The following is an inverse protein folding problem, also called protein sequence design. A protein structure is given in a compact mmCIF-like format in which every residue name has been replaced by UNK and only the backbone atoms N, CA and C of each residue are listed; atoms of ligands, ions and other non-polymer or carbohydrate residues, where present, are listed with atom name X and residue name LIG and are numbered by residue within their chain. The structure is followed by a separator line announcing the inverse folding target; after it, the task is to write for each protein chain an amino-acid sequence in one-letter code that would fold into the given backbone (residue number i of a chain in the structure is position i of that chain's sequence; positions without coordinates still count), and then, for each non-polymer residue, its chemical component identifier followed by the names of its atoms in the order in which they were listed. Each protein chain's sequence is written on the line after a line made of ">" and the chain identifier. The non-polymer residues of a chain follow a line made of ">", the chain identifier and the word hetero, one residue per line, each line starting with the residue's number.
data_IF_189587641466
#
_entry.id   IF_189587641466
#
_cell.length_a   1.000
_cell.length_b   1.000
_cell.length_c   1.000
_cell.angle_alpha   90.00
_cell.angle_beta   90.00
_cell.angle_gamma   90.00
#
_symmetry.space_group_name_H-M   'P 1'
#
loop_
_entity.id
_entity.type
_entity.pdbx_description
1 polymer ?
#
# COMPACT_ATOMS: atom_id res chain seq x y z
N UNK A 1 -93.85 -31.23 31.36
CA UNK A 1 -93.88 -32.02 30.40
C UNK A 1 -92.59 -31.44 29.37
N UNK A 2 -91.54 -32.42 29.47
CA UNK A 2 -90.77 -33.45 28.79
C UNK A 2 -90.20 -32.37 27.17
N UNK A 3 -88.49 -32.83 26.75
CA UNK A 3 -88.11 -33.49 26.76
C UNK A 3 -86.70 -33.16 26.76
N UNK A 4 -86.12 -33.55 27.52
CA UNK A 4 -84.57 -33.79 27.39
C UNK A 4 -83.83 -34.67 25.68
N UNK A 5 -83.38 -33.72 25.00
CA UNK A 5 -82.67 -34.28 24.13
C UNK A 5 -81.16 -34.44 24.17
N UNK A 6 -80.08 -35.42 24.50
CA UNK A 6 -78.84 -35.65 24.69
C UNK A 6 -78.31 -36.17 23.53
N UNK A 7 -77.52 -34.54 22.74
CA UNK A 7 -76.97 -35.05 21.17
C UNK A 7 -75.44 -34.78 22.15
N UNK A 8 -74.84 -36.43 22.45
CA UNK A 8 -73.52 -36.28 22.72
C UNK A 8 -72.40 -36.40 21.35
N UNK A 9 -71.91 -34.64 21.54
CA UNK A 9 -70.75 -33.96 20.18
C UNK A 9 -69.09 -35.19 20.62
N UNK A 10 -68.98 -36.08 20.26
CA UNK A 10 -67.49 -36.85 19.93
C UNK A 10 -66.50 -35.41 19.63
N UNK A 11 -66.21 -35.13 20.82
CA UNK A 11 -65.11 -34.56 20.04
C UNK A 11 -63.76 -35.58 19.80
N UNK A 12 -63.78 -35.97 18.17
CA UNK A 12 -62.61 -36.18 17.83
C UNK A 12 -61.09 -35.63 18.01
N UNK A 13 -60.40 -35.87 18.77
CA UNK A 13 -59.04 -34.97 18.82
C UNK A 13 -58.07 -35.79 17.55
N UNK A 14 -58.17 -35.13 16.52
CA UNK A 14 -57.38 -35.00 15.60
C UNK A 14 -55.35 -35.04 15.97
N UNK A 15 -54.99 -35.89 16.87
CA UNK A 15 -53.88 -35.20 17.18
C UNK A 15 -52.89 -35.32 15.72
N UNK A 16 -51.96 -34.28 15.41
CA UNK A 16 -51.51 -33.95 14.17
C UNK A 16 -49.91 -35.34 14.35
N UNK A 17 -50.00 -36.27 13.57
CA UNK A 17 -48.55 -37.02 13.95
C UNK A 17 -48.07 -36.50 13.00
N UNK A 18 -46.75 -35.70 13.98
CA UNK A 18 -45.65 -34.89 14.21
C UNK A 18 -44.94 -36.58 13.00
N UNK A 19 -44.88 -36.34 11.66
CA UNK A 19 -43.96 -37.47 10.97
C UNK A 19 -42.35 -36.96 11.52
N UNK A 20 -41.49 -37.37 12.35
CA UNK A 20 -40.40 -36.85 12.54
C UNK A 20 -39.65 -37.90 11.29
N UNK A 21 -39.43 -37.54 10.41
CA UNK A 21 -38.77 -37.96 9.17
C UNK A 21 -37.27 -37.93 9.79
N UNK A 22 -36.68 -39.10 10.41
CA UNK A 22 -35.79 -39.11 10.70
C UNK A 22 -34.64 -39.11 9.03
N UNK A 23 -33.80 -38.58 9.28
CA UNK A 23 -33.09 -38.06 7.94
C UNK A 23 -31.94 -39.85 8.13
N UNK A 24 -32.36 -40.16 6.10
CA UNK A 24 -31.69 -41.24 5.67
C UNK A 24 -30.15 -41.09 5.97
N UNK A 25 -29.81 -42.20 6.32
CA UNK A 25 -28.31 -42.50 7.03
C UNK A 25 -27.55 -42.15 5.54
N UNK A 26 -28.27 -42.36 4.41
CA UNK A 26 -27.77 -41.44 2.90
C UNK A 26 -27.27 -40.16 2.86
N UNK A 27 -28.88 -39.29 3.57
CA UNK A 27 -28.62 -37.99 3.57
C UNK A 27 -27.57 -37.62 4.39
N UNK A 28 -27.29 -38.11 5.52
CA UNK A 28 -26.41 -37.71 7.00
C UNK A 28 -25.24 -37.55 6.74
N UNK A 29 -24.71 -38.73 5.90
CA UNK A 29 -23.31 -39.31 5.53
C UNK A 29 -23.14 -38.35 3.77
N UNK A 30 -23.88 -37.92 3.11
CA UNK A 30 -23.80 -36.37 2.07
C UNK A 30 -23.09 -35.53 2.80
N UNK A 31 -24.14 -35.32 3.73
CA UNK A 31 -24.17 -33.65 4.33
C UNK A 31 -22.68 -33.74 5.20
N UNK A 32 -22.15 -34.81 6.00
CA UNK A 32 -21.09 -35.13 6.31
C UNK A 32 -19.70 -35.05 5.42
N UNK A 33 -20.12 -35.43 4.41
CA UNK A 33 -18.77 -35.27 3.17
C UNK A 33 -18.45 -34.04 2.53
N UNK A 34 -19.89 -33.02 2.56
CA UNK A 34 -19.94 -32.16 2.39
C UNK A 34 -18.73 -30.58 3.11
N UNK A 35 -19.70 -31.28 4.61
CA UNK A 35 -19.03 -30.27 5.70
C UNK A 35 -17.20 -30.65 5.54
N UNK A 36 -17.08 -31.86 5.49
CA UNK A 36 -15.54 -32.08 5.51
C UNK A 36 -14.75 -31.69 4.58
N UNK A 37 -15.26 -31.40 3.38
CA UNK A 37 -14.55 -30.88 1.96
C UNK A 37 -14.83 -29.37 2.33
N UNK A 38 -15.80 -28.42 3.16
CA UNK A 38 -15.76 -26.96 3.14
C UNK A 38 -15.02 -26.85 4.72
N UNK A 39 -14.72 -27.50 5.27
CA UNK A 39 -13.65 -28.00 6.28
C UNK A 39 -12.04 -27.92 5.72
N UNK A 40 -11.96 -28.74 4.80
CA UNK A 40 -10.65 -28.75 4.02
C UNK A 40 -10.22 -27.38 3.10
N UNK A 41 -11.44 -26.93 2.48
CA UNK A 41 -11.02 -25.75 1.51
C UNK A 41 -10.69 -24.12 2.49
N UNK A 42 -11.67 -24.08 3.93
CA UNK A 42 -11.33 -23.10 4.74
C UNK A 42 -10.03 -23.45 5.79
N UNK A 43 -9.84 -24.39 6.02
CA UNK A 43 -8.22 -24.59 6.19
C UNK A 43 -7.26 -24.19 5.48
N UNK A 44 -7.60 -24.26 4.29
CA UNK A 44 -6.75 -24.21 3.06
C UNK A 44 -6.31 -22.74 2.79
N UNK A 45 -7.61 -21.94 3.47
CA UNK A 45 -7.80 -20.50 3.08
C UNK A 45 -7.01 -19.89 4.28
N UNK A 46 -7.20 -20.19 5.69
CA UNK A 46 -6.64 -19.79 6.51
C UNK A 46 -5.36 -20.15 6.13
N UNK A 47 -4.70 -21.11 5.62
CA UNK A 47 -3.38 -21.22 5.86
C UNK A 47 -2.76 -19.89 5.15
N UNK A 48 -3.45 -19.63 3.62
CA UNK A 48 -2.66 -18.84 2.96
C UNK A 48 -2.80 -17.52 3.24
N UNK A 49 -4.17 -16.88 4.21
CA UNK A 49 -3.85 -15.46 5.05
C UNK A 49 -2.45 -15.48 5.85
N UNK A 50 -2.66 -16.48 6.59
CA UNK A 50 -1.91 -16.30 7.51
C UNK A 50 -0.51 -16.83 7.30
N UNK A 51 -0.25 -17.43 5.90
CA UNK A 51 0.71 -16.67 5.22
C UNK A 51 1.48 -15.23 4.89
N UNK A 52 0.55 -14.74 3.99
CA UNK A 52 0.32 -13.39 3.88
C UNK A 52 0.61 -12.52 5.01
N UNK A 53 -0.19 -12.77 6.33
CA UNK A 53 0.22 -12.17 7.46
C UNK A 53 1.26 -12.04 7.65
N UNK A 54 1.75 -13.30 7.45
CA UNK A 54 3.45 -13.58 8.08
C UNK A 54 4.47 -12.64 7.55
N UNK A 55 3.88 -12.38 5.63
CA UNK A 55 4.91 -11.80 4.71
C UNK A 55 4.68 -10.28 5.18
N UNK A 56 3.47 -9.80 5.37
CA UNK A 56 3.03 -8.29 5.64
C UNK A 56 3.86 -7.82 7.12
N UNK A 57 3.95 -8.89 8.27
CA UNK A 57 4.67 -8.42 9.49
C UNK A 57 6.71 -8.17 9.32
N UNK A 58 6.46 -9.17 8.35
CA UNK A 58 8.38 -8.96 8.10
C UNK A 58 8.17 -7.18 7.41
N UNK A 59 7.34 -7.47 6.70
CA UNK A 59 7.86 -5.86 5.94
C UNK A 59 7.65 -4.93 6.69
N UNK A 60 6.32 -5.09 7.70
CA UNK A 60 6.75 -3.60 8.68
C UNK A 60 7.26 -3.44 9.47
N UNK A 61 7.89 -4.63 10.06
CA UNK A 61 9.80 -4.60 10.86
C UNK A 61 10.77 -4.08 9.82
N UNK A 62 10.49 -4.19 8.77
CA UNK A 62 11.85 -3.82 8.14
C UNK A 62 11.70 -2.01 7.41
N UNK A 63 10.42 -1.82 7.33
CA UNK A 63 9.85 -0.36 7.88
C UNK A 63 10.12 0.59 8.98
N UNK A 64 9.70 -0.47 10.05
CA UNK A 64 10.37 0.00 11.30
C UNK A 64 11.53 0.16 11.44
N UNK A 65 12.37 -0.42 10.85
CA UNK A 65 13.81 -0.49 11.38
C UNK A 65 14.66 0.96 10.43
N UNK A 66 14.15 1.30 9.41
CA UNK A 66 14.10 2.35 8.41
C UNK A 66 13.38 4.30 9.15
N UNK A 67 12.45 3.65 9.66
CA UNK A 67 12.16 4.71 11.03
C UNK A 67 12.98 5.20 11.97
N UNK A 68 13.64 3.75 12.49
CA UNK A 68 14.37 4.26 13.64
C UNK A 68 15.81 4.45 13.24
N UNK A 69 16.49 4.13 12.15
CA UNK A 69 17.43 4.94 12.03
C UNK A 69 17.20 6.60 10.82
N UNK A 70 16.27 7.17 10.07
CA UNK A 70 15.62 8.21 10.05
C UNK A 70 16.20 8.94 11.35
N UNK A 71 15.10 8.20 12.27
CA UNK A 71 15.30 8.99 14.02
C UNK A 71 16.87 9.31 14.15
N UNK A 72 17.51 8.22 14.58
CA UNK A 72 19.06 8.39 14.93
C UNK A 72 19.60 9.18 13.88
N UNK A 73 19.54 9.20 12.97
CA UNK A 73 20.00 10.50 11.94
C UNK A 73 19.65 11.82 12.36
N UNK A 74 18.33 12.04 12.42
CA UNK A 74 17.29 13.67 12.96
C UNK A 74 18.10 13.67 14.71
N UNK A 75 17.98 12.50 15.37
CA UNK A 75 18.54 13.10 16.99
C UNK A 75 19.65 13.05 16.62
N UNK A 76 21.09 12.87 16.13
CA UNK A 76 21.96 12.68 15.87
C UNK A 76 22.65 14.04 15.74
N UNK A 77 22.06 14.83 14.46
CA UNK A 77 21.86 15.97 13.97
C UNK A 77 21.65 17.38 15.34
N UNK A 78 20.37 16.85 15.40
CA UNK A 78 20.09 17.89 16.37
C UNK A 78 20.72 18.10 17.92
N UNK A 79 21.38 16.74 18.23
CA UNK A 79 22.83 17.32 19.61
C UNK A 79 23.37 17.46 19.49
N UNK A 80 24.24 17.39 17.97
CA UNK A 80 26.22 18.08 17.06
C UNK A 80 25.32 19.87 16.82
N UNK A 81 24.16 20.40 17.33
CA UNK A 81 23.72 21.78 16.67
C UNK A 81 24.28 22.37 15.23
N UNK A 82 24.25 21.22 14.46
CA UNK A 82 25.13 21.60 12.97
C UNK A 82 22.94 21.61 12.48
N UNK A 83 22.43 21.92 12.92
CA UNK A 83 20.89 22.47 11.90
C UNK A 83 20.66 23.57 12.31
N UNK A 84 21.69 24.41 11.49
CA UNK A 84 21.60 25.79 11.51
C UNK A 84 20.61 26.28 10.54
N UNK A 85 19.28 27.27 11.48
CA UNK A 85 18.42 27.79 10.19
C UNK A 85 18.95 27.98 8.96
N UNK A 86 19.99 28.20 8.48
CA UNK A 86 20.18 28.83 7.41
C UNK A 86 20.51 28.41 5.93
N UNK A 87 20.57 26.68 6.11
CA UNK A 87 20.24 26.10 4.70
C UNK A 87 19.62 24.79 4.93
N UNK A 88 18.19 25.35 5.09
CA UNK A 88 17.14 24.34 4.88
C UNK A 88 17.01 24.44 3.63
N UNK A 89 17.39 23.30 2.68
CA UNK A 89 16.90 22.61 1.36
C UNK A 89 15.91 21.85 1.15
N UNK A 90 14.46 21.75 0.69
CA UNK A 90 14.29 20.79 0.71
C UNK A 90 12.87 21.09 -0.44
N UNK A 91 12.11 20.17 -0.53
CA UNK A 91 11.05 20.05 -1.40
C UNK A 91 9.94 18.61 -1.23
N UNK A 92 9.07 19.34 -1.59
CA UNK A 92 7.91 17.75 -1.49
C UNK A 92 6.75 18.40 -2.31
N UNK A 93 6.50 17.36 -3.74
CA UNK A 93 5.62 17.64 -4.43
C UNK A 93 4.74 16.06 -4.52
N UNK A 94 3.92 16.03 -5.33
CA UNK A 94 2.72 15.35 -5.27
C UNK A 94 2.32 15.51 -7.14
N UNK A 95 1.81 13.95 -7.37
CA UNK A 95 1.19 14.51 -8.92
C UNK A 95 -0.24 14.12 -8.68
N UNK A 96 -0.28 15.41 -9.87
CA UNK A 96 -1.17 16.14 -10.31
C UNK A 96 -2.95 15.13 -9.71
N UNK A 97 -3.96 15.85 -9.89
CA UNK A 97 -5.20 15.24 -10.14
C UNK A 97 -5.54 13.69 -10.69
N UNK A 98 -5.42 14.09 -12.12
CA UNK A 98 -5.29 13.33 -12.95
C UNK A 98 -4.04 13.03 -13.54
N UNK A 99 -2.84 12.17 -13.16
CA UNK A 99 -2.04 12.19 -14.54
C UNK A 99 -1.98 11.64 -15.43
N UNK A 100 -0.84 12.14 -16.48
CA UNK A 100 -1.22 11.91 -17.77
C UNK A 100 -0.65 10.69 -17.59
N UNK A 101 -0.89 9.66 -18.47
CA UNK A 101 -0.47 8.46 -18.58
C UNK A 101 1.21 8.35 -19.18
N UNK A 102 1.64 7.86 -18.22
CA UNK A 102 3.50 7.77 -18.08
C UNK A 102 4.25 6.76 -18.98
N UNK A 103 4.98 6.96 -19.71
CA UNK A 103 5.56 5.51 -20.66
C UNK A 103 6.97 5.33 -19.72
N UNK A 104 7.75 4.10 -20.21
CA UNK A 104 8.52 2.80 -19.85
C UNK A 104 9.38 4.47 -20.13
N UNK A 105 10.41 4.62 -19.25
CA UNK A 105 11.96 5.28 -19.08
C UNK A 105 11.59 7.07 -19.16
N UNK A 106 10.50 7.11 -19.11
CA UNK A 106 10.36 8.58 -18.42
C UNK A 106 10.47 8.79 -17.89
N UNK A 107 10.94 10.33 -17.50
CA UNK A 107 10.84 11.20 -15.75
C UNK A 107 9.65 11.63 -14.99
N UNK A 108 9.61 11.10 -14.00
CA UNK A 108 8.16 11.18 -13.49
C UNK A 108 8.25 12.67 -12.72
N UNK A 109 7.28 13.52 -13.45
CA UNK A 109 6.92 14.63 -12.89
C UNK A 109 5.66 15.28 -12.35
N UNK A 110 6.30 15.32 -10.76
CA UNK A 110 5.37 15.80 -9.43
C UNK A 110 5.01 17.39 -9.70
N UNK A 111 3.50 17.66 -10.07
CA UNK A 111 3.35 18.76 -10.64
C UNK A 111 2.51 19.47 -9.74
N UNK A 112 2.14 19.14 -8.51
CA UNK A 112 1.83 19.80 -7.39
C UNK A 112 2.48 19.71 -5.95
N UNK A 113 3.45 21.03 -5.86
CA UNK A 113 4.34 21.47 -5.40
C UNK A 113 3.86 21.85 -4.02
N UNK A 114 3.86 21.54 -2.87
CA UNK A 114 3.81 22.13 -1.73
C UNK A 114 4.68 22.85 -1.07
N UNK A 115 5.93 22.16 -1.12
CA UNK A 115 7.10 22.84 -0.47
C UNK A 115 8.22 22.73 -1.42
N UNK A 116 9.23 24.04 -1.94
CA UNK A 116 9.68 24.37 -2.74
C UNK A 116 11.56 25.47 -1.96
N UNK A 117 11.88 24.60 -0.61
CA UNK A 117 13.12 25.91 -0.18
C UNK A 117 14.26 25.57 -1.06
N UNK A 118 14.63 26.58 -1.43
CA UNK A 118 16.04 26.67 -2.52
C UNK A 118 15.80 27.14 -3.51
N UNK A 119 14.48 26.54 -4.19
CA UNK A 119 14.04 26.73 -5.39
C UNK A 119 14.89 25.68 -6.12
N UNK A 120 14.99 24.27 -5.70
CA UNK A 120 15.64 22.96 -5.51
C UNK A 120 15.12 21.92 -6.90
N UNK A 121 13.78 22.58 -6.50
CA UNK A 121 12.85 21.03 -7.68
C UNK A 121 12.19 21.86 -8.50
N UNK A 122 12.01 21.15 -10.00
CA UNK A 122 11.33 21.71 -11.03
C UNK A 122 10.40 20.81 -11.34
N UNK A 123 9.03 21.53 -11.22
CA UNK A 123 7.64 20.49 -11.91
C UNK A 123 7.56 20.19 -12.74
N UNK A 124 8.30 21.14 -14.00
CA UNK A 124 8.08 20.87 -15.32
C UNK A 124 8.80 19.28 -16.01
N UNK A 125 10.02 19.53 -15.37
CA UNK A 125 10.74 18.40 -15.31
C UNK A 125 11.12 17.35 -14.45
N UNK A 126 10.21 17.73 -13.30
CA UNK A 126 10.91 16.26 -12.02
C UNK A 126 12.00 16.34 -11.45
N UNK A 127 13.29 17.13 -11.91
CA UNK A 127 14.00 17.11 -11.43
C UNK A 127 14.52 18.11 -10.31
N UNK A 128 15.34 17.58 -9.29
CA UNK A 128 15.93 18.44 -8.08
C UNK A 128 17.13 18.66 -8.37
N UNK A 129 17.66 19.77 -8.43
CA UNK A 129 19.29 20.49 -8.15
C UNK A 129 19.48 20.54 -7.38
N UNK A 130 20.58 19.96 -6.66
CA UNK A 130 21.34 20.75 -5.30
C UNK A 130 21.89 21.77 -5.14
N UNK A 131 21.43 22.84 -4.74
CA UNK A 131 21.99 24.02 -4.89
C UNK A 131 22.98 24.63 -3.32
N UNK A 132 23.22 23.32 -2.56
CA UNK A 132 24.35 23.52 -1.72
C UNK A 132 25.00 21.79 -1.88
N UNK A 133 26.05 22.10 -1.76
CA UNK A 133 27.00 20.50 -1.32
C UNK A 133 26.43 20.02 -0.04
N UNK A 134 26.13 18.57 -0.18
CA UNK A 134 26.22 17.97 1.23
C UNK A 134 25.25 16.30 1.31
N UNK A 135 24.84 15.83 2.25
CA UNK A 135 24.10 15.08 2.36
C UNK A 135 22.84 14.84 2.29
N UNK A 136 21.89 14.16 1.25
CA UNK A 136 20.78 14.40 0.95
C UNK A 136 19.85 13.30 1.24
N UNK A 137 18.50 13.13 1.71
CA UNK A 137 18.02 12.15 1.69
C UNK A 137 16.31 12.54 0.50
N UNK A 138 16.33 11.62 -0.31
CA UNK A 138 15.18 11.86 -1.02
C UNK A 138 14.22 10.39 -0.71
N UNK A 139 12.84 10.18 -1.19
CA UNK A 139 11.95 9.59 -1.12
C UNK A 139 10.86 9.94 -2.17
N UNK A 140 10.42 8.99 -2.80
CA UNK A 140 9.03 8.65 -3.63
C UNK A 140 8.09 7.60 -3.21
N UNK A 141 7.08 7.76 -3.47
CA UNK A 141 5.82 6.68 -3.05
C UNK A 141 5.20 7.04 -4.31
N UNK A 142 4.77 6.03 -5.39
CA UNK A 142 4.17 6.04 -6.21
C UNK A 142 2.85 5.15 -5.98
N UNK A 143 1.92 4.88 -6.05
CA UNK A 143 0.35 3.94 -6.27
C UNK A 143 0.65 4.07 -7.70
N UNK A 144 0.50 2.64 -7.53
CA UNK A 144 0.17 1.92 -9.14
C UNK A 144 -0.72 1.82 -9.01
N UNK A 145 -2.67 2.37 -9.96
CA UNK A 145 -3.73 1.72 -10.25
C UNK A 145 -4.19 0.85 -11.37
N UNK A 146 -3.23 0.36 -11.40
CA UNK A 146 -3.28 -1.00 -12.44
C UNK A 146 -3.41 -1.61 -11.32
N UNK A 147 -4.24 -2.93 -11.12
CA UNK A 147 -3.91 -4.22 -10.59
C UNK A 147 -3.19 -5.03 -11.67
N UNK A 148 -3.40 -5.12 -12.74
CA UNK A 148 -2.70 -6.62 -13.67
C UNK A 148 -1.54 -6.63 -13.88
N UNK A 149 -0.88 -4.93 -13.84
CA UNK A 149 0.85 -4.74 -14.11
C UNK A 149 1.84 -4.24 -13.23
N UNK A 150 2.54 -4.59 -12.85
CA UNK A 150 3.67 -4.12 -11.79
C UNK A 150 4.02 -3.00 -12.45
N UNK A 151 4.84 -2.23 -11.29
CA UNK A 151 5.11 -0.75 -11.42
C UNK A 151 6.50 -0.24 -10.97
N UNK A 152 7.48 -1.03 -11.45
CA UNK A 152 9.00 -0.41 -11.35
C UNK A 152 9.35 1.08 -11.42
N UNK A 153 10.58 1.74 -10.60
CA UNK A 153 10.44 2.66 -10.86
C UNK A 153 12.30 3.34 -9.79
N UNK A 154 12.84 3.79 -10.46
CA UNK A 154 14.50 4.26 -10.44
C UNK A 154 14.52 5.41 -10.06
N UNK A 155 15.21 5.89 -8.95
CA UNK A 155 15.95 7.13 -8.40
C UNK A 155 17.07 7.25 -8.81
N UNK A 156 17.45 8.04 -9.82
CA UNK A 156 18.67 8.52 -10.81
C UNK A 156 19.58 10.01 -9.82
N UNK A 157 21.30 9.60 -9.73
CA UNK A 157 21.53 10.76 -9.65
C UNK A 157 22.81 10.91 -10.74
N UNK A 158 22.56 12.22 -11.16
CA UNK A 158 24.14 12.75 -12.55
C UNK A 158 23.64 11.29 -13.62
N UNK A 159 22.68 10.99 -13.84
CA UNK A 159 22.60 9.67 -14.74
C UNK A 159 22.55 8.18 -14.53
N UNK A 160 23.31 8.15 -12.71
CA UNK A 160 23.75 6.78 -12.30
C UNK A 160 22.15 6.55 -11.37
N UNK A 161 22.26 5.15 -11.66
CA UNK A 161 20.85 4.56 -10.78
C UNK A 161 21.63 4.37 -9.45
N UNK A 162 20.31 4.82 -8.16
CA UNK A 162 21.09 4.96 -6.64
C UNK A 162 20.08 3.64 -6.99
N UNK A 163 18.98 3.46 -6.74
CA UNK A 163 18.34 2.60 -5.57
C UNK A 163 17.01 2.63 -6.77
N UNK A 164 15.68 1.61 -6.48
CA UNK A 164 14.59 0.91 -7.02
C UNK A 164 13.89 0.80 -6.04
N UNK A 165 12.29 0.82 -6.83
CA UNK A 165 11.04 -0.10 -6.06
C UNK A 165 10.45 -0.59 -7.21
N UNK A 166 9.37 -1.21 -7.01
CA UNK A 166 8.74 -2.09 -7.59
C UNK A 166 7.12 -2.11 -6.46
N UNK A 167 6.00 -1.73 -7.30
CA UNK A 167 4.75 -2.19 -6.78
C UNK A 167 4.59 -3.84 -8.09
N UNK A 168 4.09 -4.56 -7.02
CA UNK A 168 3.80 -5.98 -7.65
C UNK A 168 2.62 -5.92 -8.11
N UNK A 169 2.18 -6.92 -9.03
CA UNK A 169 1.30 -7.12 -9.87
C UNK A 169 0.25 -7.68 -9.02
N UNK A 170 -1.14 -7.79 -9.66
CA UNK A 170 -2.35 -8.47 -8.80
C UNK A 170 -2.73 -7.86 -7.56
N UNK A 171 -2.26 -6.93 -6.93
CA UNK A 171 -2.23 -5.84 -5.99
C UNK A 171 -3.09 -4.88 -6.49
N UNK A 172 -4.48 -4.49 -5.77
CA UNK A 172 -5.12 -3.73 -5.87
C UNK A 172 -4.51 -2.02 -5.09
N UNK A 173 -3.95 -1.14 -5.74
CA UNK A 173 -3.01 0.28 -5.42
C UNK A 173 -2.02 -0.13 -4.75
N UNK A 174 -1.33 -1.13 -5.50
CA UNK A 174 -0.27 -1.48 -4.96
C UNK A 174 0.91 -0.46 -4.92
N UNK A 175 1.97 -0.56 -4.28
CA UNK A 175 2.64 0.83 -4.39
C UNK A 175 4.02 0.28 -4.28
N UNK A 176 4.58 1.39 -4.93
CA UNK A 176 6.09 1.07 -5.38
C UNK A 176 6.91 2.53 -4.44
N UNK A 177 7.73 2.03 -2.94
CA UNK A 177 8.15 3.08 -2.56
C UNK A 177 9.77 3.07 -2.11
N UNK A 178 10.51 4.16 -2.50
CA UNK A 178 11.75 4.08 -2.59
C UNK A 178 12.46 5.12 -1.65
N UNK A 179 13.38 5.45 -1.21
CA UNK A 179 14.29 6.10 -0.26
C UNK A 179 15.66 6.02 -0.54
N UNK A 180 16.38 7.01 -0.55
CA UNK A 180 17.99 7.29 -0.80
C UNK A 180 18.55 8.21 0.11
N UNK A 181 19.50 7.66 0.70
CA UNK A 181 20.67 8.94 1.26
C UNK A 181 21.57 8.76 0.19
N UNK A 182 21.95 10.16 -0.03
CA UNK A 182 23.18 10.26 -1.03
C UNK A 182 24.06 11.77 -0.81
N UNK A 183 25.52 11.28 -0.94
CA UNK A 183 26.29 13.05 -0.79
C UNK A 183 25.98 13.45 -2.35
N UNK A 184 25.69 14.90 -2.15
CA UNK A 184 25.41 15.62 -3.55
C UNK A 184 26.52 16.97 -3.92
N UNK A 185 26.78 16.99 -4.82
CA UNK A 185 27.95 18.45 -5.43
C UNK A 185 26.95 19.40 -5.58
N UNK A 186 27.14 20.91 -5.44
CA UNK A 186 26.25 21.91 -5.83
C UNK A 186 26.24 21.46 -8.05
N UNK A 187 24.99 21.60 -7.56
CA UNK A 187 24.51 21.04 -9.31
C UNK A 187 24.37 20.30 -9.45
N UNK A 188 24.62 19.19 -8.53
CA UNK A 188 24.20 17.38 -8.65
C UNK A 188 22.59 17.64 -9.15
N UNK A 189 22.19 16.30 -9.59
CA UNK A 189 20.52 16.40 -9.97
C UNK A 189 20.32 15.07 -9.85
N UNK A 190 19.26 14.59 -9.29
CA UNK A 190 18.49 13.87 -8.56
C UNK A 190 17.16 13.77 -9.40
N UNK A 191 16.28 12.94 -10.04
CA UNK A 191 15.27 12.49 -10.33
C UNK A 191 14.50 11.08 -10.34
N UNK A 192 13.04 10.92 -10.89
CA UNK A 192 12.83 9.32 -10.63
C UNK A 192 12.36 9.16 -11.89
N UNK A 193 12.37 7.98 -12.41
CA UNK A 193 12.04 7.29 -13.83
C UNK A 193 11.39 6.09 -12.89
N UNK A 194 10.08 5.96 -14.13
CA UNK A 194 9.32 4.80 -14.65
C UNK A 194 9.92 4.05 -15.42
N UNK A 195 10.37 2.88 -14.91
CA UNK A 195 11.42 2.21 -15.55
C UNK A 195 10.54 1.02 -16.57
N UNK A 196 9.24 0.26 -16.02
CA UNK A 196 8.62 -0.25 -16.58
C UNK A 196 7.48 -0.71 -16.03
N UNK A 197 6.37 -0.86 -16.84
CA UNK A 197 5.07 -1.56 -16.29
C UNK A 197 3.87 -0.35 -16.50
N UNK A 198 3.04 -0.92 -15.48
CA UNK A 198 1.58 0.22 -15.82
C UNK A 198 2.03 1.72 -16.10
N UNK A 199 1.15 2.34 -16.85
CA UNK A 199 1.35 3.96 -16.91
C UNK A 199 0.04 4.50 -15.98
N UNK A 200 -0.49 3.69 -15.66
CA UNK A 200 -1.48 4.17 -14.87
C UNK A 200 -1.64 4.58 -13.21
N UNK A 201 -0.99 5.55 -12.86
CA UNK A 201 -0.31 6.26 -11.38
C UNK A 201 -1.31 6.83 -10.51
N UNK A 202 -1.37 6.95 -9.72
CA UNK A 202 -2.71 7.51 -8.49
C UNK A 202 -2.21 8.60 -8.40
N UNK A 203 -3.04 9.84 -8.56
CA UNK A 203 -2.40 11.08 -8.08
C UNK A 203 -3.08 11.67 -6.78
N UNK A 204 -3.48 12.83 -7.22
CA UNK A 204 -4.02 13.56 -5.98
C UNK A 204 -4.21 13.23 -4.68
N UNK A 205 -2.12 13.20 -4.52
CA UNK A 205 -1.92 13.61 -2.91
C UNK A 205 -1.41 12.42 -2.68
N UNK A 206 -2.11 10.47 -3.21
CA UNK A 206 -1.41 9.79 -2.96
C UNK A 206 -0.10 9.29 -3.75
N UNK A 207 0.47 9.80 -4.20
CA UNK A 207 1.65 9.64 -4.80
C UNK A 207 2.68 11.30 -5.13
N UNK A 208 4.08 10.74 -4.45
CA UNK A 208 4.45 11.84 -3.59
C UNK A 208 5.70 11.79 -4.19
N UNK A 209 6.74 13.08 -3.95
CA UNK A 209 8.43 12.71 -4.28
C UNK A 209 8.57 13.92 -3.36
N UNK A 210 9.78 13.75 -2.00
CA UNK A 210 10.46 14.82 -1.71
C UNK A 210 11.85 14.22 -1.66
N UNK A 211 12.47 15.46 -1.03
CA UNK A 211 13.79 15.28 -0.89
C UNK A 211 14.49 16.70 0.10
N UNK A 212 15.38 16.13 0.75
CA UNK A 212 15.39 17.32 2.04
C UNK A 212 17.37 17.05 1.99
N UNK A 213 17.99 18.49 2.41
CA UNK A 213 19.50 18.17 3.09
C UNK A 213 19.73 17.38 4.86
N UNK A 214 20.29 16.78 4.72
CA UNK A 214 20.68 16.48 6.15
C UNK A 214 21.96 16.81 6.75
N UNK A 215 23.06 17.06 6.33
CA UNK A 215 24.12 17.98 6.60
C UNK A 215 24.72 18.57 5.05
N UNK A 216 25.68 19.90 5.47
CA UNK A 216 26.04 20.45 4.23
C UNK A 216 27.33 20.00 4.69
N UNK A 217 28.26 19.46 3.35
CA UNK A 217 29.07 18.90 2.90
C UNK A 217 30.48 19.95 2.79
#
# INVERSE_FOLDING_TARGET
>A
MSVLDTSLFALVLVCPMVTTTTPDLASVSLQVQQLQTEVSDLTSELANVTGELVRHQSEVRKFASYVENIQRIVAFGSRHGQFGVEASVGFQAELGMNPAPVLDREVLTFSHVSQNRGDCYNASTGIFTAPVGGIYLFWCNIINYDRHNSLSIYIFRDGKPLNYAMAPPDVYQGTATVSSLTHMKVGSKVWFVKHKGSESLQGAGWSSYGGTLIKVG
#
